data_IF_418921326009
#
_entry.id   IF_418921326009
#
_cell.length_a   1.000
_cell.length_b   1.000
_cell.length_c   1.000
_cell.angle_alpha   90.00
_cell.angle_beta   90.00
_cell.angle_gamma   90.00
#
_symmetry.space_group_name_H-M   'P 1'
#
loop_
_entity.id
_entity.type
_entity.pdbx_description
1 polymer ?
#
# COMPACT_ATOMS: atom_id res chain seq x y z
N UNK A 1 -10.57 -3.02 21.03
CA UNK A 1 -10.75 -2.58 19.71
C UNK A 1 -12.44 -2.07 19.34
N UNK A 2 -12.47 -1.05 19.33
CA UNK A 2 -14.05 0.06 19.42
C UNK A 2 -13.70 0.25 17.53
N UNK A 3 -15.12 -0.90 17.21
CA UNK A 3 -15.62 -0.77 15.67
C UNK A 3 -16.12 0.20 15.73
N UNK A 4 -15.93 1.91 15.73
CA UNK A 4 -16.91 3.20 15.54
C UNK A 4 -17.53 3.44 13.97
N UNK A 5 -17.90 1.92 13.62
CA UNK A 5 -18.44 2.09 12.18
C UNK A 5 -19.26 3.51 12.17
N UNK A 6 -18.89 5.01 11.58
CA UNK A 6 -19.48 5.74 11.54
C UNK A 6 -20.43 5.74 10.38
N UNK A 7 -21.76 6.38 10.69
CA UNK A 7 -23.11 6.83 10.24
C UNK A 7 -22.44 7.19 8.68
N UNK A 8 -22.17 7.78 8.30
CA UNK A 8 -21.52 8.15 6.97
C UNK A 8 -20.64 7.24 5.93
N UNK A 9 -20.60 6.11 6.50
CA UNK A 9 -20.30 4.77 5.40
C UNK A 9 -21.48 3.86 4.80
N UNK A 10 -22.34 4.76 5.28
CA UNK A 10 -23.78 3.82 5.12
C UNK A 10 -24.28 3.70 3.49
N UNK A 11 -24.14 5.30 2.74
CA UNK A 11 -24.27 5.06 1.00
C UNK A 11 -23.47 4.38 0.62
N UNK A 12 -22.29 4.30 0.83
CA UNK A 12 -21.33 3.02 0.14
C UNK A 12 -21.47 2.23 0.03
N UNK A 13 -22.02 1.43 1.25
CA UNK A 13 -22.58 -0.08 1.26
C UNK A 13 -23.63 -0.44 0.15
N UNK A 14 -24.66 0.20 -0.09
CA UNK A 14 -25.35 0.59 -1.00
C UNK A 14 -25.07 0.57 -2.18
N UNK A 15 -24.50 1.34 -2.65
CA UNK A 15 -23.95 1.57 -4.18
C UNK A 15 -22.49 0.49 -4.13
N UNK A 16 -21.61 0.28 -3.56
CA UNK A 16 -21.34 -1.37 -3.81
C UNK A 16 -22.14 -2.61 -4.02
N UNK A 17 -23.90 -2.36 -3.39
CA UNK A 17 -24.36 -3.51 -3.67
C UNK A 17 -25.08 -3.51 -5.21
N UNK A 18 -25.37 -2.74 -6.02
CA UNK A 18 -25.77 -2.07 -6.94
C UNK A 18 -25.15 -2.58 -8.05
N UNK A 19 -23.42 -2.35 -7.92
CA UNK A 19 -22.90 -3.09 -8.54
C UNK A 19 -22.70 -4.54 -9.22
N UNK A 20 -22.93 -4.85 -7.67
CA UNK A 20 -22.79 -6.30 -7.57
C UNK A 20 -24.04 -7.31 -7.75
N UNK A 21 -25.26 -6.31 -7.99
CA UNK A 21 -26.22 -6.83 -8.31
C UNK A 21 -26.72 -6.45 -10.08
N UNK A 22 -26.17 -5.68 -10.65
CA UNK A 22 -26.25 -5.58 -11.84
C UNK A 22 -25.33 -6.80 -12.94
N UNK A 23 -24.27 -7.07 -12.12
CA UNK A 23 -23.39 -8.59 -12.87
C UNK A 23 -24.17 -9.33 -12.43
N UNK A 24 -24.57 -9.63 -11.44
CA UNK A 24 -25.57 -11.42 -10.97
C UNK A 24 -26.83 -11.15 -11.62
N UNK A 25 -27.57 -10.22 -12.42
CA UNK A 25 -28.25 -9.97 -13.10
C UNK A 25 -27.60 -10.46 -14.52
N UNK A 26 -26.96 -9.92 -14.71
CA UNK A 26 -25.93 -10.28 -16.43
C UNK A 26 -25.83 -11.81 -16.35
N UNK A 27 -25.63 -12.14 -15.32
CA UNK A 27 -24.49 -13.70 -15.21
C UNK A 27 -25.34 -14.61 -14.94
N UNK A 28 -27.07 -14.37 -14.31
CA UNK A 28 -28.14 -15.50 -14.31
C UNK A 28 -28.25 -15.69 -15.27
N UNK A 29 -29.04 -14.93 -16.69
CA UNK A 29 -29.45 -15.60 -17.86
C UNK A 29 -28.40 -16.55 -18.77
N UNK A 30 -27.25 -16.03 -18.52
CA UNK A 30 -25.92 -17.38 -18.95
C UNK A 30 -25.89 -17.92 -18.75
N UNK A 31 -25.92 -17.89 -16.92
CA UNK A 31 -25.92 -19.75 -16.57
C UNK A 31 -26.92 -20.58 -16.47
N UNK A 32 -28.37 -19.88 -16.63
CA UNK A 32 -29.23 -20.31 -17.20
C UNK A 32 -29.19 -20.87 -18.06
N UNK A 33 -28.45 -20.32 -19.40
CA UNK A 33 -28.59 -21.02 -20.98
C UNK A 33 -27.57 -22.16 -20.92
N UNK A 34 -26.52 -21.85 -20.13
CA UNK A 34 -25.63 -23.02 -20.26
C UNK A 34 -26.59 -23.81 -19.36
N UNK A 35 -27.55 -23.84 -18.44
CA UNK A 35 -28.01 -25.03 -17.42
C UNK A 35 -28.78 -25.62 -18.63
N UNK A 36 -29.60 -24.80 -19.62
CA UNK A 36 -30.57 -25.85 -20.58
C UNK A 36 -29.91 -26.70 -21.34
N UNK A 37 -28.59 -25.98 -21.64
CA UNK A 37 -27.91 -26.58 -23.12
C UNK A 37 -27.63 -27.85 -21.99
N UNK A 38 -27.14 -28.17 -20.74
CA UNK A 38 -26.38 -28.99 -19.98
C UNK A 38 -27.51 -30.05 -20.21
N UNK A 39 -28.67 -29.92 -19.96
CA UNK A 39 -29.79 -30.58 -19.48
C UNK A 39 -29.89 -31.25 -21.14
N UNK A 40 -30.21 -30.63 -22.06
CA UNK A 40 -30.48 -30.99 -23.08
C UNK A 40 -29.52 -31.58 -23.80
N UNK A 41 -28.43 -31.59 -23.32
CA UNK A 41 -27.19 -32.34 -24.17
C UNK A 41 -26.63 -33.50 -23.15
N UNK A 42 -27.10 -34.07 -21.74
CA UNK A 42 -26.90 -35.40 -20.92
C UNK A 42 -28.01 -36.05 -20.19
N UNK A 43 -28.90 -35.39 -20.99
CA UNK A 43 -30.34 -35.52 -20.34
C UNK A 43 -30.45 -36.56 -18.82
N UNK A 44 -30.26 -35.53 -17.89
CA UNK A 44 -29.60 -35.79 -16.59
C UNK A 44 -30.79 -35.93 -16.00
N UNK A 45 -30.82 -37.35 -14.96
CA UNK A 45 -32.19 -37.06 -13.90
C UNK A 45 -32.28 -36.31 -12.86
N UNK A 46 -33.38 -36.40 -12.33
CA UNK A 46 -33.88 -35.36 -11.65
C UNK A 46 -32.57 -34.66 -10.51
N UNK A 47 -31.87 -35.43 -9.98
CA UNK A 47 -31.22 -35.34 -8.80
C UNK A 47 -29.71 -34.95 -9.53
N UNK A 48 -29.34 -35.65 -10.89
CA UNK A 48 -28.22 -34.62 -11.29
C UNK A 48 -28.53 -33.26 -11.93
N UNK A 49 -29.82 -32.91 -12.19
CA UNK A 49 -30.50 -31.38 -12.73
C UNK A 49 -30.07 -30.67 -11.22
N UNK A 50 -30.20 -30.86 -10.43
CA UNK A 50 -30.38 -29.81 -9.09
C UNK A 50 -28.32 -30.28 -8.75
N UNK A 51 -27.73 -30.74 -8.69
CA UNK A 51 -25.98 -30.71 -8.96
C UNK A 51 -25.77 -29.98 -10.06
N UNK A 52 -25.70 -30.18 -11.47
CA UNK A 52 -25.64 -29.22 -11.97
C UNK A 52 -25.89 -27.50 -12.25
N UNK A 53 -27.32 -27.94 -11.57
CA UNK A 53 -27.60 -25.56 -10.84
C UNK A 53 -26.89 -25.68 -9.84
N UNK A 54 -26.42 -26.53 -8.95
CA UNK A 54 -25.44 -25.87 -7.39
C UNK A 54 -24.03 -25.75 -8.30
N UNK A 55 -23.52 -26.19 -8.93
CA UNK A 55 -22.39 -26.13 -9.87
C UNK A 55 -22.18 -25.13 -10.69
N UNK A 56 -23.16 -24.43 -11.63
CA UNK A 56 -23.53 -23.51 -11.88
C UNK A 56 -23.24 -22.06 -11.16
N UNK A 57 -24.33 -22.07 -10.32
CA UNK A 57 -23.81 -20.82 -9.15
C UNK A 57 -22.84 -20.83 -8.74
N UNK A 58 -22.11 -21.71 -7.95
CA UNK A 58 -20.50 -22.07 -7.42
C UNK A 58 -19.85 -21.62 -8.60
N UNK A 59 -19.89 -21.91 -9.57
CA UNK A 59 -19.14 -21.12 -10.58
C UNK A 59 -19.39 -19.58 -10.89
N UNK A 60 -20.40 -19.17 -10.92
CA UNK A 60 -20.96 -17.75 -11.16
C UNK A 60 -20.22 -17.23 -9.91
N UNK A 61 -20.31 -17.31 -8.85
CA UNK A 61 -20.01 -16.64 -7.60
C UNK A 61 -18.18 -17.00 -7.59
N UNK A 62 -17.48 -17.93 -8.27
CA UNK A 62 -15.76 -17.96 -8.22
C UNK A 62 -15.69 -17.25 -9.27
N UNK A 63 -16.40 -16.84 -10.79
CA UNK A 63 -16.42 -15.80 -11.35
C UNK A 63 -16.03 -14.53 -11.03
N UNK A 64 -16.93 -14.44 -10.42
CA UNK A 64 -17.35 -12.51 -9.32
C UNK A 64 -15.89 -12.34 -8.20
N UNK A 65 -16.14 -13.07 -7.72
CA UNK A 65 -15.30 -13.22 -6.35
C UNK A 65 -13.84 -14.28 -6.47
N UNK A 66 -13.53 -14.94 -7.24
CA UNK A 66 -12.48 -15.52 -7.42
C UNK A 66 -11.08 -14.74 -7.72
N UNK A 67 -11.28 -13.81 -8.38
CA UNK A 67 -9.86 -12.91 -8.83
C UNK A 67 -9.71 -12.04 -7.70
N UNK A 68 -10.78 -11.53 -6.87
CA UNK A 68 -10.50 -10.84 -5.50
C UNK A 68 -9.79 -11.99 -4.57
N UNK A 69 -10.03 -13.37 -4.49
CA UNK A 69 -9.45 -14.36 -3.59
C UNK A 69 -7.95 -14.42 -3.69
N UNK A 70 -8.02 -14.75 -5.32
CA UNK A 70 -6.44 -14.71 -5.87
C UNK A 70 -5.50 -13.75 -5.45
N UNK A 71 -6.08 -12.65 -5.59
CA UNK A 71 -5.33 -11.28 -5.60
C UNK A 71 -5.30 -10.91 -4.02
N UNK A 72 -5.73 -11.08 -3.17
CA UNK A 72 -5.72 -11.57 -1.57
C UNK A 72 -5.09 -12.31 -1.24
N UNK A 73 -4.77 -13.60 -1.86
CA UNK A 73 -3.88 -14.02 -1.32
C UNK A 73 -2.29 -13.96 -1.49
N UNK A 74 -2.53 -13.64 -2.55
CA UNK A 74 -1.05 -13.38 -3.84
C UNK A 74 -0.51 -12.05 -2.62
N UNK A 75 -1.12 -11.15 -2.53
CA UNK A 75 -1.19 -10.14 -1.77
C UNK A 75 -0.51 -10.34 -0.61
N UNK A 76 -1.37 -11.24 0.39
CA UNK A 76 -1.24 -11.69 1.79
C UNK A 76 0.67 -12.34 1.49
N UNK A 77 0.80 -12.85 0.49
CA UNK A 77 1.86 -13.86 0.71
C UNK A 77 3.17 -12.77 0.84
N UNK A 78 3.03 -11.21 -0.43
CA UNK A 78 4.22 -10.51 -0.45
C UNK A 78 3.80 -9.67 0.67
N UNK A 79 3.19 -9.39 1.50
CA UNK A 79 2.74 -9.07 2.97
C UNK A 79 3.86 -9.70 3.77
N UNK A 80 3.60 -10.83 4.35
CA UNK A 80 4.53 -11.67 4.87
C UNK A 80 5.50 -11.74 4.64
N UNK A 81 6.00 -11.90 3.00
CA UNK A 81 7.32 -12.61 2.98
C UNK A 81 8.22 -11.38 2.51
N UNK A 82 7.82 -10.04 2.29
CA UNK A 82 8.46 -9.12 1.49
C UNK A 82 7.92 -7.16 2.48
N UNK A 83 6.72 -7.05 2.89
CA UNK A 83 6.51 -5.87 3.54
C UNK A 83 7.48 -6.20 4.73
N UNK A 84 7.32 -4.19 4.71
CA UNK A 84 7.31 -3.78 6.30
C UNK A 84 9.05 -3.31 6.12
N UNK A 85 9.84 -3.32 7.68
CA UNK A 85 11.02 -2.56 7.75
C UNK A 85 11.93 -3.38 7.50
N UNK A 86 13.35 -3.22 6.85
CA UNK A 86 14.63 -4.27 6.69
C UNK A 86 15.45 -2.77 7.25
N UNK A 87 16.55 -3.61 8.22
CA UNK A 87 17.22 -2.96 8.31
C UNK A 87 18.73 -3.10 8.17
N UNK A 88 19.53 -3.33 7.20
CA UNK A 88 20.46 -3.51 7.13
C UNK A 88 21.54 -3.09 7.88
N UNK A 89 22.03 -1.69 8.33
CA UNK A 89 22.66 -0.80 9.10
C UNK A 89 22.22 0.02 9.84
N UNK A 90 22.80 0.02 10.98
CA UNK A 90 21.95 1.44 11.73
C UNK A 90 23.17 2.23 11.91
N UNK A 91 23.23 3.54 11.23
CA UNK A 91 23.96 4.55 11.80
C UNK A 91 23.91 5.77 12.66
N UNK A 92 25.03 6.25 13.20
CA UNK A 92 24.88 7.64 13.66
C UNK A 92 24.92 8.61 12.88
N UNK A 93 24.38 9.43 12.56
CA UNK A 93 24.13 10.60 12.04
C UNK A 93 23.91 12.15 12.65
N UNK A 94 24.97 13.44 12.26
CA UNK A 94 23.94 14.48 12.93
C UNK A 94 23.00 15.43 11.97
N UNK A 95 22.55 14.33 10.55
CA UNK A 95 21.50 15.14 9.91
C UNK A 95 21.57 13.85 8.49
N UNK A 96 20.50 14.44 7.48
CA UNK A 96 20.14 13.59 6.72
C UNK A 96 19.15 14.24 5.45
N UNK A 97 18.57 13.72 4.63
CA UNK A 97 18.23 14.19 3.51
C UNK A 97 16.65 13.97 3.64
N UNK A 98 15.77 14.27 3.39
CA UNK A 98 14.13 13.83 4.19
C UNK A 98 12.95 14.56 2.70
N UNK A 99 12.72 14.17 1.58
CA UNK A 99 11.69 14.62 1.11
C UNK A 99 10.55 14.82 1.63
N UNK A 100 9.97 13.84 2.49
CA UNK A 100 8.70 14.06 3.53
C UNK A 100 8.69 14.24 4.71
N UNK A 101 9.14 15.59 5.05
CA UNK A 101 9.05 15.78 6.38
C UNK A 101 9.17 17.35 6.76
N UNK A 102 8.68 17.54 7.68
CA UNK A 102 8.47 18.73 8.57
C UNK A 102 10.40 18.37 9.28
N UNK A 103 11.17 19.55 8.82
CA UNK A 103 12.52 19.41 9.66
C UNK A 103 12.28 19.75 11.04
N UNK A 104 11.21 20.44 11.68
CA UNK A 104 10.96 20.49 12.71
C UNK A 104 10.81 18.86 13.97
N UNK A 105 10.26 18.17 13.24
CA UNK A 105 9.90 16.56 13.97
C UNK A 105 11.30 16.51 14.12
N UNK A 106 12.04 16.09 12.83
CA UNK A 106 13.62 15.56 13.18
C UNK A 106 14.27 16.52 13.74
N UNK A 107 14.22 17.67 14.02
CA UNK A 107 14.88 18.06 15.20
C UNK A 107 14.79 18.31 16.64
N UNK A 108 13.49 17.44 16.73
CA UNK A 108 12.66 17.19 18.01
C UNK A 108 13.32 15.19 18.61
N UNK A 109 13.50 14.83 17.42
CA UNK A 109 13.83 13.46 17.25
C UNK A 109 15.80 13.42 18.05
N UNK A 110 16.37 14.63 17.87
CA UNK A 110 17.28 14.78 18.47
C UNK A 110 18.31 15.08 17.30
N UNK A 111 18.15 14.51 16.22
CA UNK A 111 19.01 15.01 14.81
C UNK A 111 19.53 16.77 14.79
N UNK A 112 20.85 17.03 14.52
CA UNK A 112 21.07 18.35 14.69
C UNK A 112 20.23 19.08 13.40
N UNK A 113 20.27 18.29 12.30
CA UNK A 113 19.99 19.24 10.92
C UNK A 113 18.87 18.24 10.02
N UNK A 114 18.23 18.69 9.08
CA UNK A 114 17.28 18.21 8.39
C UNK A 114 17.76 18.55 7.06
N UNK A 115 17.74 18.19 5.77
CA UNK A 115 17.74 18.66 4.61
C UNK A 115 16.56 18.64 3.26
N UNK A 116 16.31 18.91 2.66
CA UNK A 116 15.23 18.69 1.59
C UNK A 116 15.62 19.66 1.02
N UNK A 117 15.17 19.12 -0.84
CA UNK A 117 15.58 19.80 -1.93
C UNK A 117 14.14 20.54 -1.83
N UNK A 118 14.49 22.32 -2.52
CA UNK A 118 13.72 23.29 -2.49
C UNK A 118 13.66 23.76 -4.01
N UNK A 119 13.00 23.05 -5.23
CA UNK A 119 12.82 23.19 -6.16
C UNK A 119 13.92 22.88 -7.07
N UNK A 120 14.53 23.14 -8.42
CA UNK A 120 15.46 22.37 -9.09
C UNK A 120 16.90 22.11 -8.60
N UNK A 121 17.54 23.72 -8.11
CA UNK A 121 18.90 23.38 -7.77
C UNK A 121 19.16 24.16 -6.65
N UNK A 122 18.53 24.10 -5.30
CA UNK A 122 18.61 25.28 -4.08
C UNK A 122 18.19 23.66 -2.60
N UNK A 123 18.47 23.81 -1.88
CA UNK A 123 18.42 22.45 -1.00
C UNK A 123 18.43 24.09 0.37
N UNK A 124 17.24 23.51 1.14
CA UNK A 124 17.02 23.94 2.11
C UNK A 124 17.70 23.14 3.76
N UNK A 125 18.07 23.35 4.66
CA UNK A 125 18.76 22.94 5.76
C UNK A 125 18.10 23.51 6.55
N UNK A 126 17.57 23.00 7.60
CA UNK A 126 16.53 22.80 8.86
C UNK A 126 17.36 22.56 9.94
N UNK A 127 17.78 23.52 10.66
CA UNK A 127 19.05 23.37 12.44
C UNK A 127 17.85 23.86 13.57
N UNK A 128 18.74 23.67 14.35
CA UNK A 128 18.42 23.86 15.90
C UNK A 128 19.79 25.04 16.47
N UNK A 129 19.73 26.12 16.19
CA UNK A 129 20.70 26.83 16.52
C UNK A 129 19.56 27.83 17.85
N UNK A 130 20.70 27.41 19.37
CA UNK A 130 20.08 28.62 20.35
C UNK A 130 18.68 28.52 20.67
N UNK A 131 18.35 27.05 20.42
CA UNK A 131 16.46 26.61 20.79
C UNK A 131 15.68 26.96 20.01
N UNK A 132 16.24 27.61 18.63
CA UNK A 132 15.60 28.22 17.64
C UNK A 132 15.57 27.13 16.32
N UNK A 133 14.24 26.81 15.34
CA UNK A 133 14.72 26.04 14.35
C UNK A 133 15.02 27.14 13.16
N UNK A 134 16.09 27.08 12.86
CA UNK A 134 16.79 27.66 11.66
C UNK A 134 16.44 27.24 10.13
N UNK A 135 16.05 28.26 9.28
CA UNK A 135 16.00 27.54 7.97
C UNK A 135 16.92 28.20 6.88
N UNK A 136 17.87 27.88 6.63
CA UNK A 136 18.72 28.22 5.56
C UNK A 136 18.61 27.43 4.44
N UNK A 137 19.19 28.33 2.84
CA UNK A 137 19.33 27.81 1.72
C UNK A 137 20.39 27.62 1.32
N UNK A 138 21.27 26.28 0.98
CA UNK A 138 22.01 26.27 0.79
C UNK A 138 22.40 25.83 -1.00
N UNK A 139 23.69 25.83 -1.32
CA UNK A 139 23.99 25.01 -2.58
C UNK A 139 24.04 23.53 -2.89
N UNK A 140 24.63 23.41 -2.02
CA UNK A 140 24.84 21.37 -1.66
C UNK A 140 24.34 21.12 -0.56
N UNK A 141 23.92 19.74 -0.40
CA UNK A 141 23.45 18.94 0.75
C UNK A 141 24.76 18.96 1.76
N UNK A 142 24.90 19.15 3.17
CA UNK A 142 25.94 18.33 3.67
C UNK A 142 25.91 17.21 4.03
N UNK A 143 24.35 16.75 4.06
CA UNK A 143 23.85 15.57 4.67
C UNK A 143 24.56 14.21 4.03
N UNK A 144 25.46 13.11 4.46
CA UNK A 144 26.19 11.78 3.54
C UNK A 144 24.82 10.90 3.14
N UNK A 145 23.31 10.58 4.35
CA UNK A 145 22.40 9.96 4.01
C UNK A 145 21.56 10.87 3.28
N UNK A 146 20.86 10.10 2.72
CA UNK A 146 19.41 10.24 2.02
C UNK A 146 18.26 9.22 2.33
N UNK A 147 17.31 9.55 2.40
CA UNK A 147 15.82 9.09 1.81
C UNK A 147 15.34 9.40 0.88
N UNK A 148 15.32 8.50 0.39
CA UNK A 148 14.39 8.26 -1.34
C UNK A 148 13.68 7.19 -1.21
N UNK A 149 12.62 7.51 -2.11
CA UNK A 149 11.54 6.91 -3.08
C UNK A 149 11.60 6.06 -4.49
N UNK A 150 11.62 5.00 -4.42
CA UNK A 150 12.04 4.07 -5.77
C UNK A 150 10.65 3.82 -5.94
N UNK A 151 10.08 4.78 -7.36
CA UNK A 151 9.00 4.13 -8.07
C UNK A 151 8.07 3.09 -8.07
N UNK A 152 6.86 3.13 -8.62
CA UNK A 152 5.82 2.01 -8.64
C UNK A 152 6.88 0.63 -9.63
N UNK A 153 7.39 -0.64 -9.49
CA UNK A 153 7.58 -1.14 -10.01
C UNK A 153 6.53 -1.79 -10.00
N UNK A 154 5.47 -2.74 -10.97
CA UNK A 154 5.10 -3.81 -10.65
C UNK A 154 5.69 -5.07 -10.77
N UNK A 155 5.53 -5.42 -8.65
CA UNK A 155 6.01 -6.80 -8.80
C UNK A 155 5.14 -7.70 -8.96
N UNK A 156 3.45 -7.86 -9.58
CA UNK A 156 3.50 -8.75 -10.01
C UNK A 156 1.83 -8.22 -10.67
N UNK A 157 0.99 -9.19 -11.24
CA UNK A 157 -0.35 -8.46 -12.10
C UNK A 157 -0.91 -7.79 -11.26
N UNK A 158 -1.32 -8.07 -9.68
CA UNK A 158 -2.05 -7.94 -8.31
C UNK A 158 -1.53 -6.87 -7.72
N UNK A 159 -0.11 -6.44 -7.99
CA UNK A 159 0.53 -5.62 -6.70
C UNK A 159 1.38 -4.19 -7.45
N UNK A 160 1.57 -3.29 -6.97
CA UNK A 160 2.81 -2.35 -6.94
C UNK A 160 3.26 -1.99 -5.20
N UNK A 161 4.96 -1.91 -5.65
CA UNK A 161 5.29 -1.86 -4.68
C UNK A 161 6.04 -0.60 -4.68
N UNK A 162 5.96 -0.06 -3.65
CA UNK A 162 7.01 1.44 -3.57
C UNK A 162 7.60 1.38 -2.09
N UNK A 163 9.02 1.75 -2.04
CA UNK A 163 9.80 1.17 -1.64
C UNK A 163 10.29 2.97 -1.26
N UNK A 164 10.75 3.19 0.32
CA UNK A 164 11.33 3.84 0.87
C UNK A 164 12.74 3.14 1.01
N UNK A 165 14.19 4.03 0.75
CA UNK A 165 15.25 3.40 1.39
C UNK A 165 16.26 4.49 1.54
N UNK A 166 16.83 4.08 2.95
CA UNK A 166 17.57 5.26 3.13
C UNK A 166 19.41 4.53 2.38
N UNK A 167 19.95 5.37 1.74
CA UNK A 167 21.63 4.52 1.27
C UNK A 167 21.95 6.31 1.80
N UNK A 168 23.63 5.58 1.69
CA UNK A 168 24.69 6.89 1.33
C UNK A 168 24.82 7.46 0.10
N UNK A 169 24.61 8.30 0.33
CA UNK A 169 25.00 9.53 -1.53
C UNK A 169 26.09 9.15 -2.50
N UNK A 170 27.32 8.95 -1.19
CA UNK A 170 28.85 8.73 -2.01
C UNK A 170 28.74 7.64 -2.79
N UNK A 171 28.57 6.25 -1.73
CA UNK A 171 28.54 4.85 -2.19
C UNK A 171 27.50 4.17 -2.57
N UNK A 172 26.36 4.61 -2.79
CA UNK A 172 25.30 4.03 -2.77
C UNK A 172 24.81 3.03 -1.81
N UNK A 173 25.60 3.24 -1.04
CA UNK A 173 25.38 1.88 -0.12
C UNK A 173 23.80 1.90 0.55
N UNK A 174 22.86 1.35 0.68
CA UNK A 174 21.86 0.85 1.15
C UNK A 174 21.55 0.41 2.88
N UNK A 175 21.36 1.48 3.70
CA UNK A 175 21.29 1.31 5.27
C UNK A 175 20.14 0.78 5.58
N UNK A 176 19.00 1.43 5.03
CA UNK A 176 17.35 0.56 5.15
C UNK A 176 16.70 0.65 4.43
N UNK A 177 15.79 -0.09 4.26
CA UNK A 177 14.61 -0.01 3.15
C UNK A 177 13.30 -0.65 4.14
N UNK A 178 11.86 -0.02 3.21
CA UNK A 178 10.86 -0.09 3.85
C UNK A 178 10.22 -0.77 2.63
N UNK A 179 9.06 -1.31 2.68
CA UNK A 179 8.73 -2.12 1.06
C UNK A 179 6.81 -1.95 1.94
N UNK A 180 6.36 -1.57 0.95
CA UNK A 180 5.11 -1.49 0.84
C UNK A 180 4.28 -1.66 -0.33
N UNK A 181 2.98 -2.67 -0.53
CA UNK A 181 2.56 -2.78 -1.11
C UNK A 181 1.00 -2.44 -1.52
N UNK A 182 0.76 -1.42 -2.98
CA UNK A 182 -0.17 -1.39 -3.50
C UNK A 182 -1.23 -1.89 -4.04
N UNK A 183 -2.53 -2.78 -3.28
CA UNK A 183 -3.07 -3.88 -4.01
C UNK A 183 -3.85 -3.37 -5.07
N UNK A 184 -4.09 -3.83 -6.48
CA UNK A 184 -4.81 -3.35 -7.58
C UNK A 184 -6.53 -4.13 -6.97
N UNK A 185 -7.36 -3.46 -7.79
CA UNK A 185 -8.77 -3.88 -7.29
C UNK A 185 -8.83 -5.45 -8.22
N UNK A 186 -9.82 -5.94 -8.05
CA UNK A 186 -10.47 -6.82 -8.80
C UNK A 186 -11.43 -6.42 -9.49
N UNK A 187 -11.65 -6.95 -10.78
CA UNK A 187 -12.27 -6.77 -12.01
C UNK A 187 -13.90 -6.07 -11.27
N UNK A 188 -14.47 -6.72 -10.36
CA UNK A 188 -15.89 -6.04 -10.15
C UNK A 188 -15.77 -5.29 -9.25
N UNK A 189 -14.81 -4.79 -8.56
CA UNK A 189 -14.37 -3.02 -7.89
C UNK A 189 -13.71 -2.00 -8.95
N UNK A 190 -13.11 -2.73 -9.90
CA UNK A 190 -12.74 -1.54 -10.79
C UNK A 190 -14.19 -0.91 -11.70
N UNK A 191 -14.86 -1.81 -11.75
CA UNK A 191 -15.96 -1.33 -12.76
C UNK A 191 -17.43 -0.12 -11.79
N UNK A 192 -17.06 -0.21 -10.21
CA UNK A 192 -17.50 0.51 -9.61
C UNK A 192 -17.07 2.01 -9.54
N UNK A 193 -17.88 2.94 -10.29
CA UNK A 193 -17.86 4.04 -10.24
C UNK A 193 -17.72 4.82 -8.91
N UNK A 194 -18.43 4.67 -7.93
CA UNK A 194 -18.68 4.76 -6.48
C UNK A 194 -17.27 4.63 -5.79
N UNK A 195 -16.20 3.64 -6.21
CA UNK A 195 -14.64 3.36 -5.32
C UNK A 195 -13.80 4.51 -6.03
N UNK A 196 -13.90 5.33 -6.61
CA UNK A 196 -12.46 5.93 -7.47
C UNK A 196 -11.82 6.50 -6.68
N UNK A 197 -11.45 6.37 -5.13
CA UNK A 197 -10.02 6.20 -4.87
C UNK A 197 -9.80 5.01 -4.64
N UNK A 198 -8.24 5.38 -5.05
CA UNK A 198 -7.37 3.41 -5.00
C UNK A 198 -7.36 3.25 -3.14
N UNK A 199 -8.07 2.38 -2.74
CA UNK A 199 -7.93 1.94 -1.75
C UNK A 199 -7.03 1.07 -1.69
N UNK A 200 -5.80 1.85 -1.08
CA UNK A 200 -4.15 1.46 -1.30
C UNK A 200 -4.26 0.06 0.01
N UNK A 201 -4.54 -1.14 0.17
CA UNK A 201 -4.62 -2.02 0.90
C UNK A 201 -2.67 -2.05 1.18
N UNK A 202 -2.34 -1.33 2.38
CA UNK A 202 -0.76 -1.08 2.58
C UNK A 202 -0.46 -2.39 3.91
N UNK A 203 0.52 -3.01 3.17
CA UNK A 203 1.21 -3.67 4.35
C UNK A 203 2.25 -2.77 4.77
N UNK A 204 2.49 -3.52 6.30
CA UNK A 204 3.71 -2.86 6.89
C UNK A 204 4.19 -4.06 8.27
N UNK A 205 4.01 -4.83 7.26
CA UNK A 205 4.58 -6.82 8.68
C UNK A 205 3.68 -7.55 8.38
N UNK A 206 4.02 -8.78 9.16
CA UNK A 206 3.61 -10.17 8.68
C UNK A 206 1.82 -10.49 9.03
N UNK A 207 1.79 -9.42 9.00
CA UNK A 207 -0.28 -8.96 9.69
C UNK A 207 -1.05 -8.82 8.20
N UNK A 208 -2.25 -9.15 8.11
CA UNK A 208 -3.32 -9.40 7.45
C UNK A 208 -3.52 -7.93 5.95
N UNK A 209 -3.32 -7.29 5.21
CA UNK A 209 -3.13 -6.11 4.74
C UNK A 209 -4.48 -5.94 5.03
N UNK A 210 -4.61 -4.52 5.98
CA UNK A 210 -5.21 -4.23 6.71
C UNK A 210 -5.57 -2.34 5.49
N UNK A 211 -7.04 -2.42 5.52
CA UNK A 211 -7.72 -0.84 5.05
C UNK A 211 -6.68 0.25 5.68
N UNK A 212 -5.51 0.46 5.69
CA UNK A 212 -4.85 1.73 6.15
C UNK A 212 -4.35 2.48 5.09
N UNK A 213 -5.20 4.10 5.40
CA UNK A 213 -4.89 5.42 5.35
C UNK A 213 -3.66 5.27 5.83
N UNK A 214 -2.66 4.57 6.18
CA UNK A 214 -1.56 5.18 7.09
C UNK A 214 -1.02 6.06 5.99
N UNK A 215 -0.23 7.83 6.73
CA UNK A 215 0.12 8.46 5.43
C UNK A 215 1.63 8.02 5.42
N UNK A 216 2.32 8.07 4.04
CA UNK A 216 3.36 7.97 3.53
C UNK A 216 4.59 8.32 5.04
N UNK A 217 4.08 9.33 5.32
CA UNK A 217 5.36 9.96 6.62
C UNK A 217 5.31 9.23 7.51
N UNK A 218 4.31 8.06 7.95
CA UNK A 218 4.61 7.54 9.46
C UNK A 218 5.43 6.48 9.24
N UNK A 219 5.82 5.49 7.50
CA UNK A 219 6.39 4.70 6.88
C UNK A 219 8.02 4.90 6.68
N UNK A 220 8.44 6.53 6.49
CA UNK A 220 9.30 7.40 6.69
C UNK A 220 10.31 7.46 8.05
N UNK A 221 9.11 8.14 9.25
CA UNK A 221 9.79 8.26 10.16
C UNK A 221 9.94 6.83 10.99
N UNK A 222 8.89 5.66 11.02
CA UNK A 222 10.19 4.10 11.10
C UNK A 222 11.21 3.82 10.53
N UNK A 223 11.11 4.24 9.32
CA UNK A 223 12.44 3.93 8.50
C UNK A 223 13.47 4.39 9.10
N UNK A 224 13.28 6.18 9.36
CA UNK A 224 14.39 6.42 9.96
C UNK A 224 14.72 6.56 11.25
N UNK A 225 14.40 5.85 12.30
CA UNK A 225 13.82 6.18 13.24
C UNK A 225 14.96 4.73 14.10
N UNK A 226 14.95 3.34 13.00
CA UNK A 226 15.52 2.33 13.11
C UNK A 226 16.69 1.96 12.62
N UNK A 227 16.74 2.75 11.29
CA UNK A 227 18.23 2.92 10.42
C UNK A 227 19.23 4.28 10.64
N UNK A 228 18.86 5.30 11.16
CA UNK A 228 19.17 6.82 11.64
C UNK A 228 18.90 6.49 12.70
N UNK A 229 20.42 6.87 14.00
CA UNK A 229 20.86 6.94 15.00
C UNK A 229 21.34 8.39 15.38
N UNK A 230 20.64 9.28 16.30
CA UNK A 230 21.42 11.00 16.23
C UNK A 230 22.84 10.53 17.20
N UNK A 231 23.64 11.00 16.73
CA UNK A 231 25.34 11.67 17.04
C UNK A 231 24.91 12.16 18.56
N UNK A 232 25.64 11.31 19.50
CA UNK A 232 25.78 12.17 20.94
C UNK A 232 27.07 13.05 21.12
N UNK A 233 26.68 14.20 21.62
CA UNK A 233 28.26 15.62 21.55
C UNK A 233 28.09 15.01 22.97
N UNK A 234 29.74 14.06 22.81
CA UNK A 234 30.66 14.33 23.83
C UNK A 234 31.05 15.98 24.20
#
# INVERSE_FOLDING_TARGET
>A
MHLTTSWLDFPKFLLIGWSGLVFVALLLPFAYLIYKLLIKLLDPGPTSRQIIAAWLLAACVLVVYGDEFVIAREAQKLCVSEAGLRVYETVQVDGFINPFGSGKETIEQGFQFMEKRSGFHRWIHISKIGGEVVVKTIEHPESIYEVVTRGQGATSRCCYRNTLEIRERTTGKLKGSYYTYTIKRGWIRSISPVSGRPMSYRCTGPSAPTLHTQPAYQATDELISHVLSPRQRD
#
